data_IF_739636601729
#
_entry.id   IF_739636601729
#
_cell.length_a   1.000
_cell.length_b   1.000
_cell.length_c   1.000
_cell.angle_alpha   90.00
_cell.angle_beta   90.00
_cell.angle_gamma   90.00
#
_symmetry.space_group_name_H-M   'P 1'
#
loop_
_entity.id
_entity.type
_entity.pdbx_description
1 polymer ?
#
# COMPACT_ATOMS: atom_id res chain seq x y z
N UNK A 1 12.82 15.75 7.17
CA UNK A 1 11.98 15.56 6.47
C UNK A 1 10.94 14.36 6.44
N UNK A 2 9.41 14.24 6.53
CA UNK A 2 8.92 13.69 6.96
C UNK A 2 9.46 11.46 6.39
N UNK A 3 8.63 10.86 7.11
CA UNK A 3 9.41 9.51 6.99
C UNK A 3 7.98 8.47 7.43
N UNK A 4 7.15 9.10 6.38
CA UNK A 4 5.83 8.39 6.08
C UNK A 4 5.37 6.93 6.27
N UNK A 5 5.16 6.52 7.23
CA UNK A 5 4.77 4.88 7.40
C UNK A 5 3.21 4.72 7.89
N UNK A 6 2.40 3.54 8.50
CA UNK A 6 1.16 3.37 8.11
C UNK A 6 1.48 2.22 9.77
N UNK A 7 0.18 2.09 10.66
CA UNK A 7 0.33 1.63 11.58
C UNK A 7 -1.15 0.93 11.15
N UNK A 8 -1.19 -0.53 11.38
CA UNK A 8 -2.61 -1.57 11.37
C UNK A 8 -2.75 -2.73 12.55
N UNK A 9 -3.62 -2.16 12.93
CA UNK A 9 -3.98 -2.89 13.93
C UNK A 9 -4.99 -4.02 14.01
N UNK A 10 -4.10 -5.22 14.07
CA UNK A 10 -5.48 -6.42 13.48
C UNK A 10 -6.66 -6.81 14.24
N UNK A 11 -6.35 -6.74 15.77
CA UNK A 11 -7.23 -6.73 17.04
C UNK A 11 -8.61 -5.42 16.34
N UNK A 12 -8.45 -4.56 15.53
CA UNK A 12 -9.61 -3.59 15.13
C UNK A 12 -9.94 -4.10 13.96
N UNK A 13 -9.38 -4.95 12.83
CA UNK A 13 -9.34 -5.33 11.43
C UNK A 13 -10.94 -6.21 11.30
N UNK A 14 -11.47 -5.92 10.48
CA UNK A 14 -12.80 -6.74 10.53
C UNK A 14 -12.89 -7.61 8.59
N UNK A 15 -12.25 -7.69 8.49
CA UNK A 15 -11.72 -8.13 6.93
C UNK A 15 -12.56 -7.57 6.49
N UNK A 16 -13.42 -6.64 6.51
CA UNK A 16 -14.53 -5.96 5.41
C UNK A 16 -13.67 -5.65 4.08
N UNK A 17 -12.83 -5.78 3.74
CA UNK A 17 -11.99 -4.94 2.25
C UNK A 17 -12.90 -4.14 1.95
N UNK A 18 -13.00 -2.90 2.32
CA UNK A 18 -13.41 -1.42 2.17
C UNK A 18 -12.23 -0.70 1.78
N UNK A 19 -11.01 -1.27 2.43
CA UNK A 19 -9.44 -0.88 2.57
C UNK A 19 -9.40 -1.59 0.53
N UNK A 20 -9.31 -2.52 0.89
CA UNK A 20 -9.02 -3.07 -0.83
C UNK A 20 -9.87 -2.16 -1.98
N UNK A 21 -10.76 -2.10 -2.10
CA UNK A 21 -12.00 -1.33 -2.78
C UNK A 21 -11.56 -0.10 -2.26
N UNK A 22 -11.76 0.77 -1.95
CA UNK A 22 -11.10 2.27 -2.28
C UNK A 22 -9.70 1.96 -2.60
N UNK A 23 -8.45 1.38 -2.51
CA UNK A 23 -7.18 1.59 -3.13
C UNK A 23 -7.64 1.26 -4.22
N UNK A 24 -8.47 0.15 -5.19
CA UNK A 24 -8.36 -0.05 -6.40
C UNK A 24 -9.31 1.25 -6.87
N UNK A 25 -10.12 1.97 -6.41
CA UNK A 25 -10.55 3.41 -6.64
C UNK A 25 -9.71 4.17 -7.16
N UNK A 26 -9.03 4.35 -6.28
CA UNK A 26 -8.31 5.64 -6.21
C UNK A 26 -7.14 5.64 -7.40
N UNK A 27 -6.69 4.50 -7.37
CA UNK A 27 -5.59 4.47 -7.96
C UNK A 27 -5.42 3.81 -8.95
N UNK A 28 -6.78 3.77 -9.70
CA UNK A 28 -7.24 2.84 -11.24
C UNK A 28 -6.37 1.27 -11.05
N UNK A 29 -6.26 0.32 -9.97
CA UNK A 29 -5.93 -0.20 -10.28
C UNK A 29 -7.14 -1.54 -11.22
N UNK A 30 -6.79 -1.62 -12.28
CA UNK A 30 -7.66 -2.80 -12.90
C UNK A 30 -8.45 -3.92 -12.34
N UNK A 31 -9.53 -4.37 -12.77
CA UNK A 31 -10.66 -5.43 -12.23
C UNK A 31 -9.84 -6.63 -13.10
N UNK A 32 -9.28 -7.50 -12.27
CA UNK A 32 -9.06 -9.01 -12.79
C UNK A 32 -10.53 -9.86 -12.57
N UNK A 33 -10.50 -10.20 -14.06
CA UNK A 33 -11.35 -11.43 -14.72
C UNK A 33 -10.96 -12.65 -14.12
N UNK A 34 -12.17 -13.54 -13.66
CA UNK A 34 -11.62 -15.27 -13.38
C UNK A 34 -10.06 -15.91 -13.67
N UNK A 35 -10.11 -15.70 -14.75
CA UNK A 35 -9.15 -16.79 -15.90
C UNK A 35 -7.86 -16.27 -14.94
N UNK A 36 -7.97 -14.54 -14.59
CA UNK A 36 -6.74 -13.64 -14.30
C UNK A 36 -6.44 -14.17 -12.63
N UNK A 37 -7.57 -14.20 -11.82
CA UNK A 37 -8.03 -14.32 -10.49
C UNK A 37 -7.22 -16.16 -10.46
N UNK A 38 -7.64 -17.01 -11.10
CA UNK A 38 -6.94 -18.61 -11.23
C UNK A 38 -5.81 -18.86 -11.43
N UNK A 39 -5.14 -18.22 -12.35
CA UNK A 39 -3.72 -17.85 -12.51
C UNK A 39 -2.77 -17.37 -11.84
N UNK A 40 -3.64 -16.64 -10.75
CA UNK A 40 -2.57 -15.90 -9.58
C UNK A 40 -1.80 -14.50 -10.14
N UNK A 41 -2.99 -14.09 -11.31
CA UNK A 41 -2.47 -12.57 -12.11
C UNK A 41 -3.00 -11.67 -11.13
N UNK A 42 -3.87 -11.76 -10.15
CA UNK A 42 -4.99 -10.53 -10.24
C UNK A 42 -3.96 -9.47 -9.58
N UNK A 43 -4.11 -7.89 -9.94
CA UNK A 43 -3.36 -7.00 -9.12
C UNK A 43 -4.40 -6.10 -7.85
N UNK A 44 -4.17 -6.37 -6.87
CA UNK A 44 -4.21 -5.77 -5.84
C UNK A 44 -2.99 -5.04 -4.42
N UNK A 45 -2.94 -3.64 -5.16
CA UNK A 45 -2.51 -3.11 -4.55
C UNK A 45 -2.16 -2.84 -2.69
N UNK A 46 -3.49 -3.33 -2.52
CA UNK A 46 -3.89 -3.36 -0.89
C UNK A 46 -4.43 -4.65 -0.53
N UNK A 47 -4.24 -5.68 -0.08
CA UNK A 47 -4.78 -6.97 -0.15
C UNK A 47 -4.96 -7.28 1.56
N UNK A 48 -6.17 -7.80 1.52
CA UNK A 48 -6.72 -8.39 2.98
C UNK A 48 -5.87 -9.80 2.75
N UNK A 49 -5.55 -10.05 3.60
CA UNK A 49 -5.25 -11.97 3.92
C UNK A 49 -5.80 -12.33 4.93
N UNK A 50 -6.27 -13.76 4.56
CA UNK A 50 -7.12 -14.21 5.67
C UNK A 50 -6.11 -15.51 6.21
N UNK A 51 -5.76 -15.64 7.47
CA UNK A 51 -5.42 -16.67 8.19
C UNK A 51 -6.00 -17.65 8.93
N UNK A 52 -6.27 -19.09 8.94
CA UNK A 52 -7.14 -19.50 9.77
C UNK A 52 -6.65 -20.28 10.22
N UNK A 53 -6.74 -20.70 11.82
CA UNK A 53 -6.32 -21.46 12.63
C UNK A 53 -7.24 -22.36 13.09
N UNK A 54 -6.96 -23.75 13.40
CA UNK A 54 -7.56 -24.30 14.28
C UNK A 54 -8.78 -24.95 13.49
N UNK A 55 -9.69 -26.51 14.23
CA UNK A 55 -10.52 -26.53 13.26
C UNK A 55 -12.08 -26.74 14.03
N UNK A 56 -12.85 -26.63 13.11
CA UNK A 56 -14.55 -27.25 13.71
C UNK A 56 -14.64 -28.14 14.50
N UNK A 57 -15.48 -27.24 16.02
CA UNK A 57 -16.15 -25.81 16.21
C UNK A 57 -15.17 -24.62 16.51
N UNK A 58 -13.66 -25.19 16.33
CA UNK A 58 -12.83 -24.27 16.95
C UNK A 58 -12.17 -23.42 16.51
N UNK A 59 -12.74 -22.53 15.93
CA UNK A 59 -12.05 -21.92 14.27
C UNK A 59 -11.74 -20.22 14.63
N UNK A 60 -10.35 -19.66 14.67
CA UNK A 60 -9.81 -18.29 14.18
C UNK A 60 -9.94 -17.67 13.00
N UNK A 61 -10.33 -16.64 12.46
CA UNK A 61 -9.63 -16.19 11.43
C UNK A 61 -9.34 -14.91 11.48
N UNK A 62 -8.24 -14.13 11.58
CA UNK A 62 -7.32 -13.66 11.32
C UNK A 62 -7.03 -12.37 10.28
N UNK A 63 -7.48 -11.00 10.15
CA UNK A 63 -7.28 -10.27 8.72
C UNK A 63 -5.92 -9.94 8.74
N UNK A 64 -5.28 -9.81 7.63
CA UNK A 64 -3.96 -9.07 7.42
C UNK A 64 -3.93 -8.51 6.27
N UNK A 65 -4.81 -6.78 6.53
CA UNK A 65 -4.12 -5.99 5.68
C UNK A 65 -3.03 -5.66 4.87
N UNK A 66 -2.75 -5.96 3.32
CA UNK A 66 -0.93 -6.12 3.27
C UNK A 66 -0.93 -5.18 2.10
N UNK A 67 -0.13 -3.73 2.44
CA UNK A 67 0.21 -3.03 0.99
C UNK A 67 1.76 -3.17 0.72
N UNK A 68 2.24 -2.41 0.21
CA UNK A 68 3.60 -2.16 0.07
C UNK A 68 4.50 -1.68 1.58
N UNK A 69 5.34 -2.16 1.93
CA UNK A 69 5.60 -1.62 3.45
C UNK A 69 6.84 -0.51 2.71
N UNK A 70 7.06 -0.24 1.80
CA UNK A 70 8.02 1.08 1.44
C UNK A 70 9.08 1.13 2.80
N UNK A 71 9.46 0.14 2.37
CA UNK A 71 10.91 -0.28 3.26
C UNK A 71 11.95 0.33 3.46
N UNK A 72 12.52 0.76 4.35
CA UNK A 72 13.43 2.35 4.69
C UNK A 72 14.73 1.43 3.73
N UNK A 73 15.40 -0.06 3.73
CA UNK A 73 16.47 -0.41 3.37
C UNK A 73 15.72 -1.39 1.94
N UNK A 74 15.16 -0.61 0.80
CA UNK A 74 14.05 -1.40 0.15
C UNK A 74 14.92 -2.49 -1.23
N UNK A 75 15.45 -3.69 -1.00
CA UNK A 75 15.58 -4.40 -2.06
C UNK A 75 15.21 -4.31 -3.45
N UNK A 76 14.04 -4.61 -3.46
CA UNK A 76 13.47 -3.74 -4.90
C UNK A 76 13.72 -2.37 -5.74
N UNK A 77 14.36 -1.19 -4.98
CA UNK A 77 15.12 0.03 -5.52
C UNK A 77 16.40 -0.83 -5.74
N UNK A 78 17.04 -1.39 -5.16
CA UNK A 78 18.97 -1.87 -5.11
C UNK A 78 18.89 -2.24 -6.39
N UNK A 79 17.98 -3.65 -6.81
CA UNK A 79 17.79 -4.05 -8.07
C UNK A 79 17.26 -3.94 -9.24
N UNK A 80 16.47 -2.38 -9.22
CA UNK A 80 16.07 -1.71 -10.49
C UNK A 80 17.07 -1.49 -11.58
N UNK A 81 17.41 -2.19 -12.38
CA UNK A 81 18.70 -1.82 -13.76
C UNK A 81 18.56 -0.69 -14.29
N UNK A 82 16.84 -0.19 -14.44
CA UNK A 82 16.57 1.25 -15.22
C UNK A 82 15.96 2.12 -14.13
N UNK A 83 16.45 2.25 -12.79
CA UNK A 83 15.85 3.28 -11.87
C UNK A 83 14.24 3.64 -12.22
N UNK A 84 13.71 2.68 -12.52
CA UNK A 84 12.37 2.62 -12.33
C UNK A 84 11.64 2.53 -10.99
N UNK A 85 12.03 1.16 -10.07
CA UNK A 85 11.92 1.80 -8.58
C UNK A 85 12.46 2.82 -7.83
N UNK A 86 11.93 3.74 -7.01
CA UNK A 86 13.05 4.44 -6.44
C UNK A 86 12.49 4.79 -4.79
N UNK A 87 13.11 5.48 -4.11
CA UNK A 87 13.14 5.98 -2.96
C UNK A 87 12.96 7.45 -3.15
N UNK A 88 11.58 7.78 -2.51
CA UNK A 88 12.00 9.43 -2.76
C UNK A 88 12.48 10.06 -1.06
N UNK A 89 12.75 11.14 -1.15
CA UNK A 89 13.14 12.30 0.06
C UNK A 89 12.06 12.36 0.82
N UNK A 90 10.43 12.26 1.14
CA UNK A 90 9.68 11.95 2.15
C UNK A 90 9.72 9.98 2.72
N UNK A 91 10.64 9.12 1.74
CA UNK A 91 10.71 7.58 2.61
C UNK A 91 9.47 6.67 1.34
N UNK A 92 9.16 7.31 0.03
CA UNK A 92 8.26 6.89 -0.18
C UNK A 92 8.53 6.00 -1.71
N UNK A 93 8.75 4.67 -1.45
CA UNK A 93 8.96 4.15 -2.58
C UNK A 93 8.17 4.02 -3.69
N UNK A 94 8.46 4.80 -4.88
CA UNK A 94 7.83 4.68 -5.94
C UNK A 94 8.09 4.30 -7.35
N UNK A 95 7.57 4.06 -8.27
CA UNK A 95 7.67 3.52 -9.53
C UNK A 95 7.09 4.33 -10.70
N UNK A 96 8.71 4.48 -11.46
CA UNK A 96 8.18 5.32 -12.98
C UNK A 96 7.78 4.62 -13.67
N UNK A 97 6.55 4.57 -14.27
CA UNK A 97 6.32 3.58 -15.05
C UNK A 97 6.89 3.61 -16.40
N UNK A 98 6.46 4.77 -17.25
CA UNK A 98 7.86 4.49 -18.48
C UNK A 98 9.35 4.20 -18.64
N UNK A 99 9.46 4.43 -17.50
CA UNK A 99 11.29 3.89 -17.25
C UNK A 99 11.15 2.44 -17.28
N UNK A 100 9.98 1.98 -17.14
CA UNK A 100 9.94 0.29 -16.58
C UNK A 100 10.10 -0.42 -17.83
N UNK A 101 11.16 -1.41 -17.82
CA UNK A 101 10.97 -2.63 -19.12
C UNK A 101 10.62 -3.60 -18.68
N UNK A 102 9.96 -4.02 -17.47
CA UNK A 102 9.00 -5.34 -17.06
C UNK A 102 9.88 -6.75 -16.56
N UNK A 103 11.24 -6.33 -16.56
CA UNK A 103 11.58 -7.09 -15.97
C UNK A 103 11.59 -8.34 -14.73
N UNK A 104 10.71 -7.77 -14.24
CA UNK A 104 10.27 -8.26 -12.82
C UNK A 104 11.30 -8.42 -11.80
N UNK A 105 12.81 -8.45 -11.94
CA UNK A 105 13.34 -8.65 -11.10
C UNK A 105 13.19 -7.46 -9.26
N UNK A 106 12.56 -6.44 -9.58
CA UNK A 106 11.67 -5.94 -8.16
C UNK A 106 10.77 -6.64 -7.64
N UNK A 107 10.41 -7.13 -8.55
CA UNK A 107 9.18 -8.45 -7.73
C UNK A 107 9.94 -9.38 -7.08
N UNK A 108 10.85 -9.99 -8.31
CA UNK A 108 11.28 -11.44 -7.31
C UNK A 108 11.91 -11.20 -5.75
N UNK A 109 13.02 -10.16 -5.88
CA UNK A 109 13.52 -9.28 -4.30
C UNK A 109 12.78 -9.02 -3.74
N UNK A 110 11.12 -8.78 -3.89
CA UNK A 110 10.39 -8.16 -2.66
C UNK A 110 9.64 -9.31 -2.24
N UNK A 111 10.04 -9.84 -0.60
CA UNK A 111 9.54 -10.61 0.01
C UNK A 111 8.34 -11.29 0.87
N UNK A 112 8.07 -9.23 0.37
CA UNK A 112 6.36 -9.40 0.81
C UNK A 112 5.13 -9.79 -0.58
N UNK A 113 5.80 -9.88 -1.71
CA UNK A 113 5.20 -10.49 -2.68
C UNK A 113 4.17 -9.45 -3.34
N UNK A 114 4.36 -7.78 -3.37
CA UNK A 114 3.25 -6.73 -3.19
C UNK A 114 4.20 -6.18 -4.43
N UNK A 115 4.54 -6.68 -5.34
CA UNK A 115 5.25 -6.19 -6.59
C UNK A 115 3.88 -6.57 -7.57
N UNK A 116 3.02 -6.16 -8.56
CA UNK A 116 2.75 -6.80 -9.79
C UNK A 116 2.97 -6.40 -10.90
N UNK A 117 3.07 -7.38 -11.36
CA UNK A 117 3.53 -7.42 -13.02
C UNK A 117 1.78 -7.31 -14.11
N UNK A 118 2.13 -6.44 -14.92
CA UNK A 118 0.55 -6.46 -15.36
C UNK A 118 0.84 -7.44 -17.08
N UNK A 119 0.56 -8.46 -16.73
CA UNK A 119 0.20 -9.52 -17.58
C UNK A 119 -0.86 -8.88 -18.81
N UNK A 120 -1.45 -8.51 -18.80
CA UNK A 120 -2.56 -7.19 -19.61
C UNK A 120 -3.12 -6.38 -20.18
N UNK A 121 -3.32 -6.01 -21.04
CA UNK A 121 -3.62 -4.24 -20.74
C UNK A 121 -5.06 -4.33 -19.74
N UNK A 122 -4.97 -3.23 -19.31
CA UNK A 122 -6.17 -3.14 -18.47
C UNK A 122 -7.81 -2.57 -18.96
N UNK A 123 -8.82 -3.53 -18.54
CA UNK A 123 -9.82 -2.96 -19.05
C UNK A 123 -10.83 -2.67 -17.95
N UNK A 124 -12.22 -2.10 -17.95
CA UNK A 124 -12.91 -1.73 -17.10
C UNK A 124 -14.28 -1.72 -17.67
N UNK A 125 -15.49 -2.13 -17.39
CA UNK A 125 -16.56 -2.36 -17.92
C UNK A 125 -16.91 -0.38 -17.98
N UNK A 126 -17.35 -0.21 -19.38
CA UNK A 126 -17.61 1.31 -19.87
C UNK A 126 -18.34 2.12 -18.68
N UNK A 127 -19.49 1.41 -18.06
CA UNK A 127 -20.09 2.35 -16.87
C UNK A 127 -18.71 2.70 -15.81
N UNK A 128 -17.21 2.00 -15.76
CA UNK A 128 -16.99 2.15 -14.66
C UNK A 128 -15.74 3.18 -15.26
N UNK A 129 -15.32 3.18 -16.51
CA UNK A 129 -14.63 4.17 -17.23
C UNK A 129 -14.45 5.49 -17.15
N UNK A 130 -15.66 6.07 -16.66
CA UNK A 130 -15.76 7.59 -16.86
C UNK A 130 -15.90 7.74 -14.91
N UNK A 131 -15.28 6.52 -14.21
CA UNK A 131 -14.79 7.13 -12.40
C UNK A 131 -13.81 6.57 -12.66
N UNK A 132 -13.11 6.51 -13.64
CA UNK A 132 -11.38 6.75 -13.55
C UNK A 132 -10.98 7.87 -12.47
N UNK A 133 -10.08 7.79 -11.53
CA UNK A 133 -9.45 8.88 -11.13
C UNK A 133 -8.26 9.79 -12.32
N UNK A 134 -8.80 11.00 -12.63
CA UNK A 134 -8.26 11.63 -13.68
C UNK A 134 -6.43 12.17 -13.21
N UNK A 135 -6.00 11.62 -11.81
CA UNK A 135 -5.13 12.08 -11.17
C UNK A 135 -3.83 11.16 -11.23
N UNK A 136 -4.38 9.77 -11.58
CA UNK A 136 -3.58 8.41 -11.58
C UNK A 136 -3.60 7.87 -12.77
N UNK A 137 -2.39 7.70 -13.49
CA UNK A 137 -2.06 7.22 -14.96
C UNK A 137 -2.48 5.27 -15.20
N UNK A 138 -3.57 5.41 -16.03
CA UNK A 138 -3.67 3.55 -16.33
C UNK A 138 -2.05 3.21 -16.54
N UNK A 139 -2.01 2.13 -16.13
CA UNK A 139 -0.57 1.23 -16.08
C UNK A 139 -0.99 0.29 -17.10
N UNK A 140 -0.37 0.37 -18.38
CA UNK A 140 -0.26 -0.91 -19.66
C UNK A 140 0.40 -2.00 -19.39
N UNK A 141 0.02 -2.85 -20.23
CA UNK A 141 0.65 -4.16 -20.22
C UNK A 141 2.63 -4.18 -20.35
N UNK A 142 3.03 -4.96 -19.61
CA UNK A 142 4.60 -4.88 -19.55
C UNK A 142 5.47 -4.40 -18.57
N UNK A 143 4.63 -4.00 -17.67
CA UNK A 143 4.87 -2.91 -16.04
C UNK A 143 5.15 -3.70 -15.13
N UNK A 144 5.82 -3.10 -14.36
CA UNK A 144 5.48 -3.27 -12.68
C UNK A 144 4.69 -2.17 -12.03
N UNK A 145 3.79 -2.56 -11.11
CA UNK A 145 2.41 -1.77 -10.19
C UNK A 145 3.46 -2.16 -8.74
N UNK A 146 2.69 -0.97 -7.82
CA UNK A 146 2.18 -1.44 -6.24
C UNK A 146 1.81 -0.39 -5.77
N UNK A 147 1.65 -0.48 -4.41
CA UNK A 147 0.88 0.33 -3.96
C UNK A 147 2.00 1.73 -3.31
N UNK A 148 1.62 2.92 -4.04
CA UNK A 148 2.53 4.29 -3.80
C UNK A 148 2.00 4.95 -2.46
N UNK A 149 1.45 4.65 -1.48
CA UNK A 149 0.78 5.67 -0.40
C UNK A 149 -0.17 6.81 -0.67
N UNK A 150 -0.76 6.05 -2.46
CA UNK A 150 -2.02 7.13 -2.76
C UNK A 150 -0.83 8.41 -2.89
N UNK A 151 0.20 8.49 -3.54
CA UNK A 151 1.43 9.39 -3.21
C UNK A 151 0.93 11.10 -4.41
N UNK A 152 -0.03 10.51 -5.14
CA UNK A 152 -1.24 11.38 -5.89
C UNK A 152 -1.71 12.99 -4.59
N UNK A 153 -2.18 11.98 -3.86
CA UNK A 153 -2.88 12.75 -2.85
C UNK A 153 -2.00 13.37 -1.99
N UNK A 154 -0.58 13.27 -1.03
CA UNK A 154 0.31 14.04 -1.16
C UNK A 154 0.77 15.33 -2.03
N UNK A 155 0.79 15.09 -3.31
CA UNK A 155 1.11 16.32 -4.46
C UNK A 155 -0.21 17.36 -3.93
N UNK A 156 -1.11 17.07 -4.14
CA UNK A 156 -2.36 17.54 -4.11
C UNK A 156 -2.54 18.44 -2.39
N UNK A 157 -2.07 17.43 -1.53
CA UNK A 157 -2.10 18.52 0.09
C UNK A 157 -0.85 19.41 -0.23
N UNK A 158 0.17 18.92 -0.73
CA UNK A 158 1.62 19.92 -0.68
C UNK A 158 0.96 21.37 -1.16
N UNK A 159 0.38 20.96 -2.95
CA UNK A 159 -0.01 22.33 -3.48
C UNK A 159 -0.88 23.50 -2.66
N UNK A 160 -2.04 22.59 -2.03
CA UNK A 160 -3.24 23.12 -1.24
C UNK A 160 -2.60 24.20 0.08
N UNK A 161 -1.39 23.51 0.71
CA UNK A 161 -0.68 23.62 2.06
C UNK A 161 0.10 24.92 1.82
N UNK A 162 0.63 25.16 0.22
CA UNK A 162 2.02 25.71 -0.40
C UNK A 162 0.85 26.95 -0.84
N UNK A 163 -0.18 27.16 -1.49
CA UNK A 163 -0.91 27.93 -1.59
C UNK A 163 -1.56 28.42 -0.68
N UNK A 164 -1.94 27.87 0.53
CA UNK A 164 -2.49 28.73 2.07
C UNK A 164 -1.01 28.97 2.84
N UNK A 165 0.18 29.01 2.24
CA UNK A 165 1.42 29.48 2.98
C UNK A 165 0.95 28.77 4.48
N UNK A 166 1.16 27.78 4.80
CA UNK A 166 1.20 26.87 6.13
C UNK A 166 1.94 25.47 5.45
N UNK A 167 2.19 24.89 7.16
CA UNK A 167 2.49 23.59 6.72
C UNK A 167 1.76 22.45 6.53
N UNK A 168 2.08 21.70 5.99
CA UNK A 168 1.48 20.40 5.90
C UNK A 168 1.08 19.79 7.45
N UNK A 169 -0.14 19.39 7.52
CA UNK A 169 -1.08 18.79 8.75
C UNK A 169 -1.16 16.94 8.37
N UNK A 170 -1.07 16.05 9.36
CA UNK A 170 -1.34 15.08 9.30
C UNK A 170 -2.69 14.63 8.49
N UNK A 171 -4.14 15.60 9.04
CA UNK A 171 -5.07 15.16 8.06
C UNK A 171 -5.09 15.85 7.06
N UNK A 172 -4.53 16.34 6.21
CA UNK A 172 -4.11 17.12 4.71
C UNK A 172 -3.63 16.01 3.92
N UNK A 173 -3.27 14.72 4.36
CA UNK A 173 -2.85 13.46 3.67
C UNK A 173 -2.72 12.43 4.46
N UNK A 174 -4.19 11.69 3.77
CA UNK A 174 -4.54 10.36 4.14
C UNK A 174 -4.67 9.91 2.79
N UNK A 175 -3.92 7.91 2.65
CA UNK A 175 -4.04 7.21 1.37
C UNK A 175 -5.42 6.80 1.93
N UNK A 176 -6.38 6.41 0.63
CA UNK A 176 -7.73 6.17 0.15
C UNK A 176 -7.98 4.84 1.15
N UNK A 177 -7.05 3.75 1.47
CA UNK A 177 -7.46 2.62 2.58
C UNK A 177 -7.28 3.09 3.81
N UNK A 178 -7.08 4.02 4.22
CA UNK A 178 -7.33 4.71 5.76
C UNK A 178 -8.30 5.47 5.82
N UNK A 179 -8.76 6.12 5.02
CA UNK A 179 -10.00 6.75 4.92
C UNK A 179 -11.40 5.86 5.02
N UNK A 180 -11.19 5.01 4.15
CA UNK A 180 -12.06 4.17 3.84
C UNK A 180 -11.87 3.28 5.01
N UNK A 181 -11.35 3.34 5.94
CA UNK A 181 -11.04 2.03 6.94
C UNK A 181 -12.45 2.09 8.25
N UNK A 182 -14.11 1.53 8.04
CA UNK A 182 -14.61 1.70 8.89
C UNK A 182 -14.09 1.55 10.16
N UNK A 183 -13.67 0.90 10.80
CA UNK A 183 -13.09 0.34 12.22
C UNK A 183 -11.94 0.85 12.68
N UNK A 184 -11.26 2.07 11.60
CA UNK A 184 -10.54 2.86 12.00
C UNK A 184 -9.04 1.82 12.44
N UNK A 185 -8.95 0.87 12.20
CA UNK A 185 -7.92 -0.22 11.98
C UNK A 185 -6.43 -0.01 11.10
N UNK A 186 -6.44 1.01 10.02
CA UNK A 186 -5.41 1.45 9.49
C UNK A 186 -4.96 3.01 10.01
N UNK A 187 -4.04 3.45 10.44
CA UNK A 187 -3.59 4.80 10.88
C UNK A 187 -2.36 5.25 9.79
N UNK A 188 -2.04 6.04 9.39
CA UNK A 188 -0.85 6.72 8.52
C UNK A 188 -0.43 8.26 9.04
N UNK A 189 0.78 7.98 8.92
CA UNK A 189 1.48 9.57 9.14
C UNK A 189 2.92 9.44 9.10
N UNK A 190 3.42 11.01 9.74
CA UNK A 190 4.96 10.35 9.83
C UNK A 190 5.34 9.89 10.61
N UNK A 191 6.06 8.89 11.02
CA UNK A 191 6.68 7.80 11.96
C UNK A 191 8.19 8.83 12.83
N UNK A 192 8.13 9.65 12.85
CA UNK A 192 9.19 10.54 13.05
C UNK A 192 8.71 11.96 13.88
N UNK A 193 7.45 12.04 13.39
CA UNK A 193 6.82 13.59 13.91
C UNK A 193 5.76 13.48 15.50
N UNK A 194 5.98 13.28 16.56
CA UNK A 194 5.23 13.57 17.72
C UNK A 194 3.73 13.81 17.95
N UNK A 195 3.28 14.53 17.02
CA UNK A 195 1.82 14.77 16.89
C UNK A 195 1.33 14.34 15.69
N UNK A 196 1.54 13.35 14.83
CA UNK A 196 1.03 11.84 14.60
C UNK A 196 0.41 10.70 15.20
N UNK A 197 -0.05 10.60 14.99
CA UNK A 197 -0.78 9.25 15.68
C UNK A 197 0.12 7.89 15.47
N UNK A 198 0.39 7.78 14.87
CA UNK A 198 1.41 6.53 14.08
C UNK A 198 3.27 6.74 15.34
N UNK A 199 3.21 7.96 15.20
CA UNK A 199 4.76 7.89 16.35
C UNK A 199 4.50 7.96 17.81
N UNK A 200 3.11 7.45 17.91
CA UNK A 200 3.09 6.61 19.94
C UNK A 200 2.60 5.21 19.19
N UNK A 201 1.96 5.28 18.72
CA UNK A 201 1.65 3.42 17.73
C UNK A 201 2.67 2.47 17.58
N UNK A 202 4.00 3.11 16.44
CA UNK A 202 4.66 2.34 16.40
C UNK A 202 5.71 1.47 17.64
N UNK A 203 5.69 2.31 18.71
CA UNK A 203 5.92 1.46 20.17
C UNK A 203 5.36 0.96 20.82
N UNK A 204 3.91 0.83 20.12
CA UNK A 204 3.27 -0.21 21.16
C UNK A 204 3.54 -1.35 21.31
N UNK A 205 3.25 -2.03 22.75
CA UNK A 205 4.17 -3.46 22.93
C UNK A 205 3.81 -4.48 21.94
N UNK A 206 2.32 -4.35 21.55
CA UNK A 206 1.93 -5.41 20.47
C UNK A 206 2.87 -4.99 18.92
N UNK A 207 3.59 -3.81 18.74
CA UNK A 207 3.80 -3.64 17.78
C UNK A 207 4.99 -4.74 16.80
N UNK A 208 4.74 -4.86 16.00
CA UNK A 208 5.45 -6.03 15.09
C UNK A 208 5.77 -5.08 13.61
N UNK A 209 6.97 -5.83 13.02
CA UNK A 209 6.72 -5.62 11.01
C UNK A 209 7.39 -7.10 10.23
N UNK A 210 6.52 -7.40 9.59
CA UNK A 210 6.60 -8.47 8.74
C UNK A 210 8.09 -8.87 8.27
N UNK A 211 8.34 -10.40 8.31
CA UNK A 211 10.01 -10.55 8.24
C UNK A 211 10.96 -9.40 8.39
N UNK A 212 11.03 -9.35 9.69
CA UNK A 212 11.92 -7.86 10.03
C UNK A 212 13.57 -8.79 10.31
N UNK A 213 13.33 -10.41 10.51
CA UNK A 213 14.73 -10.71 10.27
C UNK A 213 15.46 -10.58 8.51
N UNK A 214 14.78 -10.42 7.62
CA UNK A 214 15.51 -10.08 5.94
C UNK A 214 15.97 -8.39 6.36
N UNK A 215 15.62 -7.54 7.23
CA UNK A 215 16.98 -6.37 7.69
C UNK A 215 16.05 -5.27 6.54
N UNK A 216 15.22 -5.25 5.81
CA UNK A 216 14.22 -4.22 4.60
C UNK A 216 13.61 -3.13 5.11
N UNK A 217 13.38 -2.73 6.76
CA UNK A 217 13.16 -1.95 7.36
C UNK A 217 11.88 -1.99 6.88
N UNK A 218 10.77 -2.31 7.04
CA UNK A 218 9.14 -2.00 6.99
C UNK A 218 8.96 -0.92 7.46
N UNK A 219 7.90 0.10 6.51
CA UNK A 219 7.38 1.40 7.12
C UNK A 219 5.76 0.70 7.95
N UNK A 220 5.47 -0.44 7.10
CA UNK A 220 4.08 -0.92 7.82
C UNK A 220 4.27 -1.63 9.41
N UNK A 221 3.53 -1.15 10.32
CA UNK A 221 3.79 -1.58 11.63
C UNK A 221 2.42 -2.45 11.62
N UNK A 222 2.41 -2.98 11.90
CA UNK A 222 1.09 -4.36 12.64
C UNK A 222 1.05 -4.26 14.10
N UNK A 223 0.04 -3.82 14.40
CA UNK A 223 -0.45 -4.38 16.08
C UNK A 223 -1.30 -5.73 15.99
N UNK A 224 -0.70 -6.67 17.14
CA UNK A 224 -1.15 -7.81 17.15
C UNK A 224 -2.46 -7.99 17.65
N UNK A 225 -3.62 -8.88 17.92
CA UNK A 225 -4.68 -8.87 18.37
C UNK A 225 -4.43 -9.37 20.00
N UNK A 226 -5.03 -8.62 20.40
CA UNK A 226 -5.11 -9.46 21.87
C UNK A 226 -5.89 -10.92 22.14
N UNK A 227 -4.69 -11.12 22.81
CA UNK A 227 -4.84 -12.66 23.23
C UNK A 227 -6.73 -12.81 23.87
#
# INVERSE_FOLDING_TARGET
MPRYGMVIDLAKCTGCQACEVACKMENNVPISGPEQVRSGRSISWMKVLVDEEGEIPDVKASFVPRPCMHCDNPPCVKVCPVKATYKSEVGIIGQIHPRCIGCRYCANACPYNVKYFNWYNPVWPEELKKHLNPDVSVRYKGIIEKCTFCHQRLQKAREKARFEKRPLREEDYQPACVEACPPGAITFGDLDDENHKVYEQKDDPRAYRLMEDLGTEPKVIYLAELE
#
